data_IF_922149312888
#
_entry.id   IF_922149312888
#
_cell.length_a   1.000
_cell.length_b   1.000
_cell.length_c   1.000
_cell.angle_alpha   90.00
_cell.angle_beta   90.00
_cell.angle_gamma   90.00
#
_symmetry.space_group_name_H-M   'P 1'
#
loop_
_entity.id
_entity.type
_entity.pdbx_description
1 polymer ?
#
# COMPACT_ATOMS: atom_id res chain seq x y z
N UNK A 1 4.98 16.86 25.65
CA UNK A 1 3.22 16.55 25.99
C UNK A 1 3.12 15.26 26.25
N UNK A 2 3.21 14.46 27.89
CA UNK A 2 3.02 13.01 27.59
C UNK A 2 1.55 12.95 27.24
N UNK A 3 1.32 12.02 26.74
CA UNK A 3 0.16 10.90 26.34
C UNK A 3 -1.17 10.72 26.28
N UNK A 4 -1.57 11.48 24.98
CA UNK A 4 -2.69 11.36 24.62
C UNK A 4 -2.98 10.24 23.69
N UNK A 5 -3.35 9.10 23.95
CA UNK A 5 -3.69 8.09 23.54
C UNK A 5 -4.28 8.26 21.89
N UNK A 6 -3.53 8.54 20.61
CA UNK A 6 -4.80 8.36 19.72
C UNK A 6 -5.79 8.00 19.65
N UNK A 7 -6.79 8.14 18.87
CA UNK A 7 -8.32 7.80 19.04
C UNK A 7 -7.92 7.03 16.86
N UNK A 8 -7.75 5.57 16.98
CA UNK A 8 -7.78 5.21 15.51
C UNK A 8 -9.15 5.99 14.43
N UNK A 9 -10.10 6.03 14.84
CA UNK A 9 -11.31 6.79 14.62
C UNK A 9 -11.13 7.97 14.36
N UNK A 10 -10.55 8.74 14.65
CA UNK A 10 -9.71 10.46 14.55
C UNK A 10 -10.21 10.37 12.93
N UNK A 11 -10.46 11.63 12.77
CA UNK A 11 -10.43 12.17 11.34
C UNK A 11 -8.96 12.32 10.85
N UNK A 12 -8.81 12.15 9.32
CA UNK A 12 -7.73 11.76 8.95
C UNK A 12 -7.05 13.26 9.36
N UNK A 13 -7.25 14.56 9.17
CA UNK A 13 -7.18 15.88 9.04
C UNK A 13 -6.52 15.99 10.46
N UNK A 14 -6.52 15.05 11.52
CA UNK A 14 -6.08 15.46 12.83
C UNK A 14 -4.40 15.11 12.50
N UNK A 15 -3.92 14.33 11.80
CA UNK A 15 -2.30 13.88 11.36
C UNK A 15 -1.88 15.02 11.37
N UNK A 16 -0.78 15.57 11.73
CA UNK A 16 0.29 16.76 11.60
C UNK A 16 0.56 16.77 9.91
N UNK A 17 0.40 17.71 9.41
CA UNK A 17 0.43 17.72 7.63
C UNK A 17 -0.29 17.60 6.93
N UNK A 18 -1.49 17.13 7.18
CA UNK A 18 -2.90 16.91 6.27
C UNK A 18 -3.56 18.26 6.38
N UNK A 19 -3.55 19.42 5.30
CA UNK A 19 -4.17 20.23 5.32
C UNK A 19 -5.86 19.96 4.32
N UNK A 20 -6.46 20.84 3.69
CA UNK A 20 -7.92 20.56 3.20
C UNK A 20 -7.88 19.93 1.65
N UNK A 21 -7.00 20.06 1.03
CA UNK A 21 -6.25 19.67 -0.27
C UNK A 21 -5.66 18.15 -0.17
N UNK A 22 -5.31 18.04 0.31
CA UNK A 22 -4.39 16.47 0.92
C UNK A 22 -5.59 15.81 1.27
N UNK A 23 -6.21 16.25 2.35
CA UNK A 23 -7.35 15.15 3.02
C UNK A 23 -8.08 15.06 1.56
N UNK A 24 -8.26 15.48 0.92
CA UNK A 24 -9.48 15.47 -0.32
C UNK A 24 -8.77 14.25 -1.22
N UNK A 25 -7.11 14.12 -1.23
CA UNK A 25 -6.74 13.70 -2.12
C UNK A 25 -6.59 11.70 -1.21
N UNK A 26 -6.48 11.89 -0.13
CA UNK A 26 -6.32 10.71 0.82
C UNK A 26 -8.01 10.02 1.25
N UNK A 27 -9.10 10.66 0.99
CA UNK A 27 -10.30 10.79 0.23
C UNK A 27 -10.56 9.57 -0.38
N UNK A 28 -10.01 10.47 -1.82
CA UNK A 28 -9.68 9.44 -2.85
C UNK A 28 -9.21 7.88 -2.88
N UNK A 29 -8.13 7.38 -1.74
CA UNK A 29 -7.85 6.53 -1.86
C UNK A 29 -8.81 5.23 -0.46
N UNK A 30 -9.66 6.03 0.04
CA UNK A 30 -10.96 5.22 1.08
C UNK A 30 -10.06 6.05 2.46
N UNK A 31 -9.49 6.45 2.34
CA UNK A 31 -8.43 7.39 3.77
C UNK A 31 -9.00 8.05 4.63
N UNK A 32 -10.04 8.39 5.17
CA UNK A 32 -11.20 9.10 6.17
C UNK A 32 -10.49 8.97 7.61
N UNK A 33 -9.58 8.10 8.07
CA UNK A 33 -9.29 8.37 9.11
C UNK A 33 -7.86 7.73 9.73
N UNK A 34 -7.57 8.11 11.09
CA UNK A 34 -5.90 7.59 11.41
C UNK A 34 -5.72 6.33 10.93
N UNK A 35 -6.97 5.45 11.84
CA UNK A 35 -6.53 3.79 11.30
C UNK A 35 -7.10 2.95 9.91
N UNK A 36 -7.28 4.45 8.75
CA UNK A 36 -7.17 3.57 7.51
C UNK A 36 -5.86 4.36 6.68
N UNK A 37 -5.39 4.97 7.04
CA UNK A 37 -3.88 5.28 6.67
C UNK A 37 -3.22 4.32 7.29
N UNK A 38 -3.42 3.59 8.72
CA UNK A 38 -2.41 3.14 9.29
C UNK A 38 -2.92 1.12 8.56
N UNK A 39 -3.99 0.75 8.13
CA UNK A 39 -3.65 -0.14 7.06
C UNK A 39 -3.78 0.22 5.88
N UNK A 40 -3.20 0.67 5.57
CA UNK A 40 -3.11 1.44 3.95
C UNK A 40 -1.67 0.54 3.73
N UNK A 41 -1.34 -0.85 3.69
CA UNK A 41 0.18 -1.10 3.51
C UNK A 41 0.79 -0.78 2.24
N UNK A 42 2.21 -0.87 2.40
CA UNK A 42 2.80 -1.54 1.43
C UNK A 42 3.03 -2.52 0.45
N UNK A 43 2.61 -2.26 -0.69
CA UNK A 43 2.13 -3.57 -1.50
C UNK A 43 3.74 -3.73 -2.11
N UNK A 44 4.78 -3.14 -1.99
CA UNK A 44 6.20 -3.72 -2.26
C UNK A 44 7.13 -3.11 -1.46
N UNK A 45 8.13 -3.59 -1.39
CA UNK A 45 9.68 -2.64 -0.67
C UNK A 45 10.41 -2.47 -1.95
N UNK A 46 11.57 -1.87 -1.48
CA UNK A 46 12.77 -1.47 -2.49
C UNK A 46 13.62 -1.47 -1.94
N UNK A 47 14.70 -2.21 -1.60
CA UNK A 47 16.23 -2.45 -1.56
C UNK A 47 16.45 -0.88 -1.93
N UNK A 48 17.01 -0.33 -0.44
CA UNK A 48 17.78 1.02 -0.92
C UNK A 48 19.01 0.78 -0.30
N UNK A 49 19.13 -0.18 0.17
CA UNK A 49 20.80 -0.90 1.32
C UNK A 49 21.93 -0.54 0.70
N UNK A 50 21.75 -0.40 -0.58
CA UNK A 50 23.64 -0.38 -1.15
C UNK A 50 23.35 0.86 -2.08
N UNK A 51 23.98 1.43 -2.28
CA UNK A 51 24.86 2.66 -3.22
C UNK A 51 25.59 2.27 -4.08
N UNK A 52 25.11 2.31 -5.44
CA UNK A 52 25.64 2.18 -6.59
C UNK A 52 26.38 2.59 -7.18
N UNK A 53 27.85 2.29 -7.57
CA UNK A 53 29.03 3.19 -7.67
C UNK A 53 28.57 2.91 -9.10
N UNK A 54 28.78 4.76 -9.42
CA UNK A 54 28.06 5.18 -11.01
C UNK A 54 28.67 4.44 -12.55
N UNK A 55 30.14 4.15 -12.38
CA UNK A 55 30.71 2.57 -13.42
C UNK A 55 30.08 1.54 -13.22
N UNK A 56 28.91 1.20 -12.11
CA UNK A 56 28.40 -0.20 -12.28
C UNK A 56 27.04 -0.02 -12.46
N UNK A 57 26.12 0.63 -12.83
CA UNK A 57 24.81 1.50 -12.91
C UNK A 57 24.81 0.98 -14.48
N UNK A 58 23.58 -0.50 -14.69
CA UNK A 58 23.32 -1.02 -15.79
C UNK A 58 22.05 -0.27 -16.02
N UNK A 59 22.26 0.10 -18.01
CA UNK A 59 20.59 0.65 -18.37
C UNK A 59 19.71 -0.58 -18.55
N UNK A 60 18.73 0.25 -17.75
CA UNK A 60 17.21 -0.82 -17.69
C UNK A 60 16.82 -1.51 -16.06
N UNK A 61 18.05 -1.01 -15.42
CA UNK A 61 17.70 -1.00 -13.91
C UNK A 61 17.51 0.01 -13.18
N UNK A 62 17.00 -0.04 -12.20
CA UNK A 62 16.80 0.78 -11.21
C UNK A 62 17.90 0.61 -9.73
N UNK A 63 18.60 1.84 -10.04
CA UNK A 63 19.73 2.08 -8.68
C UNK A 63 19.55 3.07 -7.94
N UNK A 64 20.25 2.81 -6.91
CA UNK A 64 20.17 4.31 -5.71
C UNK A 64 21.90 4.59 -5.94
N UNK A 65 22.00 5.91 -6.41
CA UNK A 65 23.45 6.54 -6.76
C UNK A 65 23.62 7.29 -5.91
N UNK A 66 24.71 8.10 -5.31
CA UNK A 66 25.14 8.66 -4.91
C UNK A 66 26.31 9.82 -5.46
N UNK A 67 26.45 11.16 -5.65
CA UNK A 67 27.56 11.63 -5.87
C UNK A 67 27.60 13.21 -5.96
N UNK A 68 28.64 13.68 -6.37
CA UNK A 68 28.92 15.09 -6.48
C UNK A 68 28.09 16.02 -8.04
N UNK A 69 27.36 16.67 -7.48
CA UNK A 69 26.44 17.75 -7.98
C UNK A 69 27.88 18.26 -9.29
N UNK A 70 27.91 17.76 -10.10
CA UNK A 70 29.03 19.30 -11.31
C UNK A 70 28.12 19.99 -12.25
N UNK A 71 27.59 19.69 -12.40
CA UNK A 71 26.43 21.03 -13.16
C UNK A 71 25.09 20.57 -13.35
N UNK A 72 24.20 22.06 -13.10
CA UNK A 72 22.70 21.93 -12.96
C UNK A 72 22.49 23.36 -14.15
N UNK A 73 21.83 22.64 -15.60
CA UNK A 73 21.66 23.77 -16.37
C UNK A 73 20.05 23.20 -17.00
N UNK A 74 19.80 24.36 -17.47
CA UNK A 74 18.27 23.81 -18.16
C UNK A 74 18.47 24.07 -19.86
N UNK A 75 18.45 22.53 -20.08
CA UNK A 75 18.78 22.32 -21.67
C UNK A 75 17.18 22.71 -22.40
N UNK A 76 17.76 23.10 -23.66
CA UNK A 76 16.48 23.08 -24.39
C UNK A 76 16.70 22.48 -25.86
N UNK A 77 15.97 21.22 -25.81
CA UNK A 77 16.27 20.01 -26.81
C UNK A 77 14.07 20.15 -27.06
N UNK A 78 13.57 18.90 -27.68
CA UNK A 78 12.40 18.93 -27.95
C UNK A 78 11.53 18.96 -26.79
N UNK A 79 12.04 19.52 -25.74
CA UNK A 79 11.37 19.82 -24.68
C UNK A 79 12.40 20.42 -23.88
N UNK A 80 12.23 21.26 -22.73
CA UNK A 80 12.62 22.17 -22.25
C UNK A 80 13.08 21.29 -21.16
N UNK A 81 14.15 21.25 -20.59
CA UNK A 81 14.21 19.85 -18.83
C UNK A 81 15.58 20.83 -18.29
N UNK A 82 15.49 20.43 -16.95
CA UNK A 82 16.70 20.55 -16.06
C UNK A 82 17.44 18.91 -15.98
N UNK A 83 19.25 19.30 -16.28
CA UNK A 83 19.44 18.54 -16.39
C UNK A 83 20.82 19.16 -15.44
N UNK A 84 20.92 17.61 -14.64
CA UNK A 84 22.26 17.36 -13.48
C UNK A 84 23.02 16.74 -14.01
N UNK A 85 24.12 17.12 -13.39
CA UNK A 85 25.75 15.98 -13.89
C UNK A 85 25.79 15.60 -12.38
N UNK A 86 26.04 14.31 -12.28
CA UNK A 86 26.35 13.35 -11.34
C UNK A 86 27.65 12.76 -11.10
N UNK A 87 28.48 13.25 -10.73
CA UNK A 87 29.96 12.63 -10.85
C UNK A 87 30.61 11.71 -9.12
N UNK A 88 30.43 10.84 -9.65
CA UNK A 88 32.10 9.99 -8.67
C UNK A 88 32.88 9.66 -9.41
N UNK A 89 34.45 8.81 -8.47
CA UNK A 89 35.59 8.04 -8.06
C UNK A 89 35.74 7.52 -9.97
N UNK A 90 34.26 6.78 -10.44
CA UNK A 90 33.98 5.53 -11.30
C UNK A 90 33.59 6.23 -12.24
N UNK A 91 32.70 7.89 -12.54
CA UNK A 91 31.91 7.83 -13.68
C UNK A 91 31.26 8.93 -13.40
N UNK A 92 30.62 9.40 -14.44
CA UNK A 92 29.17 10.56 -14.08
C UNK A 92 27.94 10.09 -14.98
N UNK A 93 26.53 10.67 -14.73
CA UNK A 93 25.68 10.16 -14.93
C UNK A 93 24.55 11.31 -14.90
N UNK A 94 23.34 11.29 -15.92
CA UNK A 94 22.55 12.57 -15.56
C UNK A 94 21.36 12.34 -15.01
N UNK A 95 20.42 13.38 -14.21
CA UNK A 95 19.31 13.28 -13.54
C UNK A 95 18.33 14.42 -14.38
N UNK A 96 17.84 13.80 -14.92
CA UNK A 96 16.51 14.90 -16.21
C UNK A 96 15.05 15.35 -15.50
N UNK A 97 14.53 16.62 -15.67
CA UNK A 97 13.54 17.22 -14.94
C UNK A 97 12.84 17.97 -15.70
N UNK A 98 11.53 16.94 -16.92
CA UNK A 98 11.15 17.67 -17.42
C UNK A 98 9.98 18.39 -17.17
N UNK A 99 9.37 18.71 -15.80
CA UNK A 99 8.91 19.34 -15.15
C UNK A 99 9.58 19.52 -13.68
N UNK A 100 9.96 21.07 -13.78
CA UNK A 100 10.25 21.78 -12.73
C UNK A 100 10.05 23.39 -12.00
N UNK A 101 9.94 23.12 -10.99
CA UNK A 101 9.77 24.04 -10.46
C UNK A 101 10.92 25.29 -10.37
N UNK A 102 11.36 26.41 -9.65
CA UNK A 102 11.84 27.61 -9.82
C UNK A 102 12.61 27.20 -8.24
N UNK A 103 11.95 26.86 -7.33
CA UNK A 103 12.48 26.39 -6.14
C UNK A 103 13.61 25.14 -5.84
N UNK A 104 13.11 23.85 -6.70
CA UNK A 104 13.76 23.20 -7.63
C UNK A 104 14.86 23.27 -7.96
N UNK A 105 15.23 23.65 -9.31
CA UNK A 105 16.52 24.35 -9.91
C UNK A 105 16.93 25.40 -8.86
N UNK A 106 16.53 25.75 -8.02
CA UNK A 106 17.55 26.40 -7.09
C UNK A 106 18.09 25.29 -6.04
N UNK A 107 17.18 24.49 -5.48
CA UNK A 107 17.84 23.69 -4.68
C UNK A 107 18.95 22.27 -4.89
N UNK A 108 18.93 22.27 -6.38
CA UNK A 108 19.63 21.39 -6.90
C UNK A 108 21.19 22.02 -7.53
N UNK A 109 21.13 23.72 -8.16
CA UNK A 109 22.16 24.05 -8.53
C UNK A 109 22.77 24.35 -7.19
N UNK A 110 22.63 25.06 -6.11
CA UNK A 110 23.34 24.84 -4.67
C UNK A 110 23.51 23.15 -3.80
N UNK A 111 23.26 22.55 -4.58
CA UNK A 111 23.37 21.43 -3.63
C UNK A 111 25.13 20.74 -3.91
N UNK A 112 25.69 20.33 -3.25
CA UNK A 112 27.34 19.69 -3.47
C UNK A 112 26.73 18.60 -3.63
N UNK A 113 25.96 17.37 -3.18
CA UNK A 113 26.17 15.83 -3.51
C UNK A 113 24.53 15.69 -3.53
N UNK A 114 24.39 14.86 -4.12
CA UNK A 114 22.93 14.29 -4.34
C UNK A 114 23.10 12.86 -4.04
N UNK A 115 21.91 12.31 -3.86
CA UNK A 115 21.64 10.76 -3.46
C UNK A 115 20.40 10.78 -4.06
N UNK A 116 20.46 10.08 -5.28
CA UNK A 116 19.23 10.06 -6.25
C UNK A 116 18.47 8.07 -6.49
N UNK A 117 17.50 7.85 -6.78
CA UNK A 117 16.63 6.76 -6.70
C UNK A 117 16.15 6.38 -7.80
N UNK A 118 16.54 5.53 -8.88
CA UNK A 118 15.43 5.59 -10.10
C UNK A 118 16.09 4.63 -10.97
N UNK A 119 15.38 4.53 -11.97
CA UNK A 119 15.82 3.94 -13.67
C UNK A 119 16.54 4.43 -14.23
N UNK A 120 17.84 3.60 -14.74
CA UNK A 120 18.43 4.44 -15.31
C UNK A 120 18.66 3.89 -16.95
N UNK A 121 18.57 4.95 -17.84
CA UNK A 121 18.25 4.58 -19.52
C UNK A 121 18.95 5.55 -20.26
N UNK A 122 19.88 5.17 -21.33
CA UNK A 122 20.29 5.62 -22.69
C UNK A 122 19.52 6.89 -23.04
N UNK A 123 19.49 8.18 -22.85
CA UNK A 123 19.15 8.66 -23.96
C UNK A 123 20.20 9.62 -24.67
N UNK A 124 19.94 9.48 -25.99
CA UNK A 124 21.33 9.34 -26.91
C UNK A 124 22.04 8.48 -26.46
N UNK A 125 23.59 9.37 -26.25
CA UNK A 125 25.14 8.44 -25.55
C UNK A 125 24.65 8.82 -24.00
N UNK A 126 23.99 9.28 -23.56
CA UNK A 126 24.12 9.58 -21.88
C UNK A 126 23.08 8.96 -21.63
N UNK A 127 23.92 8.05 -20.08
CA UNK A 127 22.68 7.65 -19.06
C UNK A 127 22.56 8.37 -18.43
N UNK A 128 21.66 8.09 -18.26
CA UNK A 128 19.80 9.35 -17.36
C UNK A 128 19.74 8.43 -16.81
N UNK A 129 18.80 9.32 -15.63
CA UNK A 129 17.60 9.03 -15.29
C UNK A 129 16.54 9.89 -15.18
N UNK A 130 15.28 9.83 -15.26
CA UNK A 130 14.10 10.85 -15.65
C UNK A 130 13.32 11.02 -14.93
N UNK A 131 13.55 11.82 -13.81
CA UNK A 131 12.56 12.06 -12.36
C UNK A 131 12.74 11.33 -11.51
N UNK A 132 13.95 10.90 -11.05
CA UNK A 132 14.46 9.73 -9.86
C UNK A 132 13.54 10.88 -8.43
N UNK A 133 14.24 10.09 -7.70
CA UNK A 133 13.55 10.14 -6.04
C UNK A 133 14.98 10.64 -5.60
N UNK A 134 15.17 12.21 -5.16
CA UNK A 134 16.28 12.18 -4.81
C UNK A 134 16.28 12.95 -3.54
N UNK A 135 17.52 13.12 -2.75
CA UNK A 135 18.20 13.82 -1.74
C UNK A 135 19.14 14.88 -1.92
N UNK A 136 19.16 16.41 -1.64
CA UNK A 136 20.39 16.92 -2.09
C UNK A 136 21.14 17.02 -0.66
N UNK A 137 22.56 17.24 -0.46
CA UNK A 137 23.07 17.82 0.77
C UNK A 137 24.18 19.06 0.53
N UNK A 138 24.55 19.12 1.40
CA UNK A 138 25.25 21.43 1.18
C UNK A 138 26.99 20.02 1.49
N UNK A 139 26.86 19.02 2.11
CA UNK A 139 27.97 18.40 2.48
C UNK A 139 28.22 17.03 1.68
N UNK A 140 29.19 16.20 2.28
CA UNK A 140 29.19 14.77 2.15
C UNK A 140 27.99 14.08 2.77
N UNK A 141 26.99 13.41 2.41
CA UNK A 141 26.15 13.17 3.01
C UNK A 141 26.47 11.69 4.08
N UNK A 142 25.40 11.26 4.85
CA UNK A 142 25.83 10.37 5.77
C UNK A 142 25.43 9.37 5.42
N UNK A 143 26.15 8.11 5.91
CA UNK A 143 25.59 6.48 5.10
C UNK A 143 24.70 6.55 4.88
N UNK A 144 24.17 5.56 3.71
CA UNK A 144 22.76 5.13 3.43
C UNK A 144 22.10 4.01 4.57
N UNK A 145 20.94 4.89 4.56
CA UNK A 145 20.16 4.20 5.70
C UNK A 145 20.23 2.50 4.69
N UNK A 146 20.38 1.77 5.99
CA UNK A 146 19.85 0.08 5.19
C UNK A 146 19.12 -0.14 5.40
N UNK A 147 17.74 0.72 5.20
CA UNK A 147 16.31 0.54 5.01
C UNK A 147 15.94 0.25 4.03
N UNK A 148 15.14 -0.74 4.44
CA UNK A 148 13.99 -1.59 3.23
C UNK A 148 12.89 0.20 2.93
N UNK A 149 12.76 0.84 1.96
CA UNK A 149 11.81 1.69 1.05
C UNK A 149 10.29 1.31 0.93
N UNK A 150 8.90 1.43 1.69
CA UNK A 150 7.75 0.79 1.43
C UNK A 150 7.23 2.07 0.54
N UNK A 151 6.45 0.97 -0.66
CA UNK A 151 5.76 1.77 -1.24
C UNK A 151 5.00 1.12 -1.42
N UNK A 152 4.19 2.73 -1.36
CA UNK A 152 2.32 2.14 -1.37
C UNK A 152 1.17 2.68 -2.39
N UNK A 153 0.04 2.31 -2.77
CA UNK A 153 -0.90 2.07 -3.11
C UNK A 153 -1.01 3.76 -3.37
N UNK A 154 -0.76 4.59 -4.76
CA UNK A 154 -1.21 5.94 -5.12
C UNK A 154 -2.57 6.22 -5.80
N UNK A 155 -2.64 7.72 -5.61
CA UNK A 155 -3.63 8.34 -6.40
C UNK A 155 -2.81 9.85 -6.85
N UNK A 156 -3.18 10.20 -7.81
CA UNK A 156 -3.27 11.48 -8.52
C UNK A 156 -2.68 13.12 -8.05
N UNK A 157 -1.80 13.16 -7.77
CA UNK A 157 -1.28 14.14 -6.87
C UNK A 157 -0.91 13.77 -5.37
N UNK A 158 -1.09 12.34 -5.21
CA UNK A 158 0.04 11.94 -4.38
C UNK A 158 1.24 11.18 -4.11
N UNK A 159 2.30 11.68 -4.09
CA UNK A 159 3.62 11.04 -4.18
C UNK A 159 3.94 9.97 -2.75
N UNK A 160 4.92 9.38 -3.37
CA UNK A 160 5.86 8.09 -2.18
C UNK A 160 6.39 8.91 -1.17
N UNK A 161 6.90 9.97 -1.05
CA UNK A 161 7.79 10.97 -0.19
C UNK A 161 6.57 11.40 0.69
N UNK A 162 5.34 11.63 0.58
CA UNK A 162 4.23 12.18 1.49
C UNK A 162 3.20 10.98 1.55
N UNK A 163 3.54 9.93 1.33
CA UNK A 163 2.96 9.13 1.87
C UNK A 163 3.59 8.31 3.53
N UNK A 164 5.15 7.85 2.51
CA UNK A 164 6.11 7.48 3.94
C UNK A 164 6.25 8.63 4.78
N UNK A 165 6.21 10.04 4.37
CA UNK A 165 6.05 10.94 5.96
C UNK A 165 4.74 10.72 6.96
N UNK A 166 3.89 10.87 5.99
CA UNK A 166 2.42 10.61 6.96
C UNK A 166 2.10 9.43 7.66
N UNK A 167 2.76 8.04 7.18
CA UNK A 167 2.72 6.82 7.60
C UNK A 167 3.70 6.98 8.74
N UNK A 168 4.70 7.64 8.73
CA UNK A 168 6.06 8.00 10.11
C UNK A 168 5.43 8.31 11.11
N UNK A 169 4.85 9.65 10.55
CA UNK A 169 4.17 10.80 11.74
C UNK A 169 3.05 10.27 12.61
N UNK A 170 2.44 8.98 11.47
CA UNK A 170 1.26 7.89 12.36
C UNK A 170 2.14 6.57 13.17
N UNK A 171 3.19 6.28 12.71
CA UNK A 171 3.82 5.26 13.72
C UNK A 171 4.24 5.95 14.83
N UNK A 172 5.00 7.31 14.72
CA UNK A 172 5.52 7.90 16.33
C UNK A 172 4.29 7.90 17.18
N UNK A 173 2.87 8.23 17.38
CA UNK A 173 2.09 8.58 17.75
C UNK A 173 2.08 7.52 18.92
N UNK A 174 1.55 7.52 20.20
CA UNK A 174 1.23 6.49 20.97
C UNK A 174 0.68 5.72 21.20
N UNK A 175 0.57 4.39 20.12
CA UNK A 175 -0.79 3.68 19.80
C UNK A 175 -0.68 2.77 21.17
N UNK A 176 -1.79 2.66 22.06
CA UNK A 176 -2.01 1.77 22.93
C UNK A 176 -1.57 -0.18 22.85
N UNK A 177 -0.68 -0.23 23.34
CA UNK A 177 0.29 -1.46 23.66
C UNK A 177 -1.25 -2.48 24.43
N UNK A 178 -1.73 -2.75 23.42
CA UNK A 178 -2.86 -4.16 24.45
C UNK A 178 -2.24 -5.11 23.75
N UNK A 179 -2.43 -6.54 23.97
CA UNK A 179 -2.32 -7.44 23.64
C UNK A 179 -3.31 -8.06 22.68
N UNK A 180 -2.72 -8.56 21.44
CA UNK A 180 -3.89 -8.94 20.39
C UNK A 180 -3.42 -7.12 19.63
N UNK A 181 -3.16 -6.25 19.96
CA UNK A 181 -3.51 -4.89 18.73
C UNK A 181 -2.33 -5.03 17.77
N UNK A 182 -2.90 -5.00 16.73
CA UNK A 182 -2.15 -5.09 15.59
C UNK A 182 -0.95 -3.78 15.36
N UNK A 183 -1.19 -2.93 16.02
CA UNK A 183 0.04 -1.01 15.80
C UNK A 183 1.40 -1.71 15.88
N UNK A 184 2.20 -2.32 16.68
CA UNK A 184 3.32 -2.64 16.70
C UNK A 184 3.53 -3.50 15.22
N UNK A 185 2.76 -4.16 14.41
CA UNK A 185 3.24 -5.24 13.47
C UNK A 185 2.79 -4.04 12.19
N UNK A 186 1.95 -3.62 11.95
CA UNK A 186 1.48 -2.43 11.05
C UNK A 186 2.78 -1.25 10.84
N UNK A 187 2.88 -1.11 12.04
CA UNK A 187 4.34 0.13 12.64
C UNK A 187 5.65 -0.58 11.78
N UNK A 188 6.09 -1.90 11.69
CA UNK A 188 6.81 -2.74 11.45
C UNK A 188 6.52 -2.55 9.85
N UNK A 189 5.46 -2.86 9.50
CA UNK A 189 5.46 -2.98 7.68
C UNK A 189 5.58 -1.47 7.07
N UNK A 190 5.43 -0.06 8.12
CA UNK A 190 5.43 0.59 7.36
C UNK A 190 6.81 1.33 7.54
N UNK A 191 7.62 0.97 8.49
CA UNK A 191 9.01 1.32 8.85
C UNK A 191 9.68 -0.01 9.32
N UNK A 192 10.39 -0.65 8.96
CA UNK A 192 10.89 -1.84 8.98
C UNK A 192 12.09 -1.47 9.24
N UNK A 193 12.71 -1.89 10.53
CA UNK A 193 13.85 -1.79 11.04
C UNK A 193 15.32 -1.58 9.90
N UNK A 194 15.89 -1.35 10.43
CA UNK A 194 17.60 -1.27 9.23
C UNK A 194 17.78 -3.09 9.05
N UNK A 195 17.72 -4.11 9.67
CA UNK A 195 18.16 -5.04 9.88
C UNK A 195 17.25 -6.30 8.95
N UNK A 196 15.74 -5.35 9.15
CA UNK A 196 14.23 -6.19 8.19
C UNK A 196 15.06 -7.23 7.40
N UNK A 197 14.85 -8.57 7.05
CA UNK A 197 14.53 -9.06 5.83
C UNK A 197 13.46 -8.94 5.00
N UNK A 198 13.09 -9.56 3.96
CA UNK A 198 11.95 -9.51 3.39
C UNK A 198 11.39 -10.87 3.82
N UNK A 199 11.14 -11.75 4.23
CA UNK A 199 11.09 -13.11 4.91
C UNK A 199 10.39 -12.29 5.88
N UNK A 200 11.06 -12.01 7.01
CA UNK A 200 10.87 -11.16 8.55
C UNK A 200 9.25 -10.51 7.86
N UNK A 201 9.20 -9.36 6.92
CA UNK A 201 8.00 -8.67 6.55
C UNK A 201 7.05 -9.14 5.78
N UNK A 202 7.37 -10.70 5.42
CA UNK A 202 6.30 -11.73 4.75
C UNK A 202 5.36 -12.44 5.78
N UNK A 203 6.20 -12.87 7.17
CA UNK A 203 6.11 -13.60 8.27
C UNK A 203 5.05 -12.56 8.81
N UNK A 204 5.49 -11.14 9.24
CA UNK A 204 4.14 -10.44 9.88
C UNK A 204 3.11 -9.95 8.93
N UNK A 205 2.79 -10.03 7.62
CA UNK A 205 1.81 -10.14 6.64
C UNK A 205 1.12 -11.14 6.74
N UNK A 206 1.69 -12.17 7.01
CA UNK A 206 0.91 -13.36 7.19
C UNK A 206 -0.25 -13.55 8.57
N UNK A 207 0.94 -13.21 9.61
CA UNK A 207 0.73 -12.91 11.04
C UNK A 207 -0.94 -12.21 11.06
N UNK A 208 -0.58 -10.76 10.38
CA UNK A 208 -1.64 -10.06 10.07
C UNK A 208 -3.26 -10.48 9.49
N UNK A 209 -2.96 -11.23 7.94
CA UNK A 209 -3.67 -12.02 7.56
C UNK A 209 -4.30 -13.01 7.87
N UNK A 210 -3.69 -13.99 9.03
CA UNK A 210 -4.65 -14.61 9.65
C UNK A 210 -5.14 -13.97 11.10
N UNK A 211 -4.99 -13.31 11.23
CA UNK A 211 -5.53 -12.45 12.81
C UNK A 211 -6.73 -11.58 12.09
N UNK A 212 -7.24 -11.68 10.73
CA UNK A 212 -7.70 -11.08 10.15
C UNK A 212 -9.06 -11.66 9.43
N UNK A 213 -8.59 -12.91 9.10
CA UNK A 213 -9.42 -14.09 8.86
C UNK A 213 -10.02 -14.67 9.67
N UNK A 214 -9.35 -14.68 11.20
CA UNK A 214 -10.13 -15.07 12.33
C UNK A 214 -10.99 -14.22 13.05
N UNK A 215 -10.69 -12.97 12.68
CA UNK A 215 -11.97 -12.11 13.47
C UNK A 215 -12.74 -11.84 12.27
N UNK A 216 -13.08 -11.89 10.78
CA UNK A 216 -13.88 -12.01 10.21
C UNK A 216 -15.26 -13.77 10.23
N UNK A 217 -13.50 -14.65 10.57
CA UNK A 217 -14.27 -15.72 10.93
C UNK A 217 -15.75 -15.70 11.92
N UNK A 218 -14.91 -15.35 12.99
CA UNK A 218 -15.81 -15.02 14.18
C UNK A 218 -16.96 -14.17 14.07
N UNK A 219 -16.48 -13.07 13.30
CA UNK A 219 -18.31 -12.40 13.21
C UNK A 219 -18.67 -13.03 12.35
N UNK A 220 -18.72 -13.87 11.02
CA UNK A 220 -19.63 -14.57 10.25
C UNK A 220 -19.95 -15.64 11.22
N UNK A 221 -19.48 -16.13 12.02
CA UNK A 221 -20.24 -17.47 13.01
C UNK A 221 -20.80 -16.83 14.32
N UNK A 222 -20.73 -15.93 14.76
CA UNK A 222 -21.95 -15.04 15.63
C UNK A 222 -23.14 -14.84 14.68
N UNK A 223 -23.02 -13.96 13.79
CA UNK A 223 -23.95 -13.73 12.61
C UNK A 223 -24.62 -15.14 12.29
N UNK A 224 -23.78 -15.85 11.95
CA UNK A 224 -24.78 -16.95 12.10
C UNK A 224 -25.55 -18.09 13.35
N UNK A 225 -24.95 -17.92 14.22
CA UNK A 225 -25.29 -18.36 15.48
C UNK A 225 -26.67 -17.43 16.17
N UNK A 226 -26.80 -16.12 15.51
CA UNK A 226 -27.66 -15.33 16.25
C UNK A 226 -28.87 -15.39 15.20
N UNK A 227 -28.46 -15.91 13.41
CA UNK A 227 -29.76 -16.11 13.17
C UNK A 227 -30.55 -17.60 13.10
N UNK A 228 -29.48 -18.52 14.04
CA UNK A 228 -30.17 -19.81 13.83
C UNK A 228 -31.17 -19.46 15.18
N UNK A 229 -30.69 -18.64 16.52
CA UNK A 229 -31.70 -18.11 17.37
C UNK A 229 -33.14 -17.50 17.08
N UNK A 230 -33.16 -16.87 15.58
CA UNK A 230 -34.29 -16.78 15.36
C UNK A 230 -35.53 -17.72 14.96
N UNK A 231 -36.72 -17.36 15.12
CA UNK A 231 -37.83 -18.22 14.77
C UNK A 231 -38.20 -17.53 13.17
N UNK A 232 -38.36 -19.09 12.56
CA UNK A 232 -38.87 -19.05 11.33
C UNK A 232 -40.34 -20.28 11.09
N UNK A 233 -41.28 -19.42 10.48
CA UNK A 233 -42.12 -20.22 10.33
C UNK A 233 -41.62 -21.20 9.89
N UNK A 234 -41.72 -22.90 10.06
CA UNK A 234 -41.84 -24.03 9.36
C UNK A 234 -43.12 -23.96 8.11
N UNK A 235 -42.56 -24.32 6.69
CA UNK A 235 -42.83 -24.49 5.26
C UNK A 235 -43.33 -25.91 5.44
N UNK A 236 -44.31 -26.55 5.77
CA UNK A 236 -44.64 -28.07 5.18
C UNK A 236 -44.27 -28.57 3.91
N UNK A 237 -44.01 -29.77 3.17
CA UNK A 237 -43.56 -30.25 2.28
C UNK A 237 -44.86 -30.45 1.49
N UNK A 238 -45.16 -29.30 0.53
CA UNK A 238 -46.46 -29.51 -0.40
C UNK A 238 -46.26 -29.49 -1.60
N UNK A 239 -45.79 -31.11 -1.82
CA UNK A 239 -45.69 -31.81 -3.23
C UNK A 239 -46.53 -30.70 -4.25
N UNK A 240 -47.52 -30.91 -4.14
CA UNK A 240 -48.94 -29.98 -5.34
C UNK A 240 -48.32 -29.27 -6.23
N UNK A 241 -48.41 -27.88 -6.13
CA UNK A 241 -47.27 -26.96 -6.73
C UNK A 241 -45.63 -27.51 -7.58
N UNK A 242 -45.10 -27.98 -6.56
CA UNK A 242 -43.46 -28.48 -7.06
C UNK A 242 -44.06 -29.75 -7.84
N UNK A 243 -44.86 -30.58 -7.85
CA UNK A 243 -44.94 -31.94 -8.78
C UNK A 243 -45.12 -31.42 -10.07
N UNK A 244 -46.32 -30.55 -9.69
CA UNK A 244 -46.68 -30.17 -11.13
C UNK A 244 -45.98 -29.39 -12.30
N UNK A 245 -45.34 -28.43 -11.12
CA UNK A 245 -44.25 -28.00 -11.90
C UNK A 245 -42.76 -29.05 -13.13
N UNK A 246 -42.76 -29.59 -11.47
CA UNK A 246 -41.77 -30.58 -12.30
C UNK A 246 -41.57 -31.19 -13.10
N UNK A 247 -43.05 -31.78 -13.38
CA UNK A 247 -44.03 -32.60 -14.68
C UNK A 247 -44.14 -31.41 -15.80
N UNK A 248 -44.41 -29.94 -15.53
CA UNK A 248 -44.48 -29.33 -17.12
C UNK A 248 -42.79 -28.93 -17.37
N UNK A 249 -41.67 -29.19 -16.45
CA UNK A 249 -40.50 -29.41 -17.13
C UNK A 249 -40.58 -30.01 -18.61
N UNK A 250 -39.66 -29.52 -19.78
CA UNK A 250 -39.64 -30.05 -20.40
C UNK A 250 -38.03 -31.01 -20.48
N UNK A 251 -37.58 -31.01 -19.51
CA UNK A 251 -36.44 -31.85 -19.02
C UNK A 251 -36.59 -32.59 -17.52
N UNK A 252 -35.38 -33.57 -17.43
CA UNK A 252 -35.64 -34.26 -15.89
C UNK A 252 -34.17 -33.55 -15.35
N UNK A 253 -34.30 -32.85 -14.02
CA UNK A 253 -33.75 -32.54 -13.00
C UNK A 253 -31.97 -33.72 -13.53
N UNK A 254 -30.92 -33.08 -13.30
CA UNK A 254 -29.69 -33.44 -12.88
C UNK A 254 -30.08 -34.18 -11.27
N UNK A 255 -28.95 -34.99 -11.16
CA UNK A 255 -28.66 -35.39 -9.73
C UNK A 255 -28.03 -34.67 -8.66
N UNK A 256 -27.30 -33.39 -9.23
CA UNK A 256 -27.22 -32.56 -8.37
C UNK A 256 -28.46 -31.21 -8.09
N UNK A 257 -29.45 -30.77 -9.09
CA UNK A 257 -30.28 -30.21 -8.72
C UNK A 257 -31.49 -31.20 -7.50
N UNK A 258 -31.18 -32.47 -8.18
CA UNK A 258 -32.54 -32.97 -7.46
C UNK A 258 -32.27 -32.99 -6.06
N UNK A 259 -31.01 -33.17 -5.88
CA UNK A 259 -30.14 -33.30 -4.44
C UNK A 259 -30.37 -32.01 -3.45
N UNK A 260 -29.79 -30.50 -4.61
CA UNK A 260 -30.06 -29.86 -3.80
C UNK A 260 -31.06 -28.71 -3.89
N UNK A 261 -32.54 -29.21 -4.21
CA UNK A 261 -33.93 -29.32 -4.49
C UNK A 261 -34.40 -29.84 -2.81
N UNK A 262 -34.02 -31.08 -3.20
CA UNK A 262 -34.37 -31.90 -1.41
C UNK A 262 -33.80 -31.11 -0.52
N UNK A 263 -32.77 -30.90 -0.41
CA UNK A 263 -32.03 -30.01 0.80
C UNK A 263 -32.69 -28.32 1.26
N UNK A 264 -33.15 -28.26 0.14
CA UNK A 264 -33.88 -26.96 0.05
C UNK A 264 -34.76 -26.87 0.79
N UNK A 265 -35.56 -28.07 0.12
CA UNK A 265 -36.97 -28.71 1.02
C UNK A 265 -37.26 -28.76 2.58
N UNK A 266 -35.76 -29.71 3.15
CA UNK A 266 -35.75 -30.31 4.56
C UNK A 266 -35.66 -28.80 5.38
N UNK A 267 -34.57 -27.61 4.58
CA UNK A 267 -34.68 -26.28 5.20
C UNK A 267 -35.88 -25.77 5.76
N UNK A 268 -36.50 -25.71 4.96
CA UNK A 268 -37.70 -25.07 4.59
C UNK A 268 -38.70 -25.78 5.46
N UNK A 269 -38.37 -26.90 5.82
CA UNK A 269 -39.31 -27.34 7.19
C UNK A 269 -38.85 -27.35 8.78
N UNK A 270 -37.74 -26.64 8.77
CA UNK A 270 -37.20 -26.58 10.14
C UNK A 270 -37.64 -25.29 10.73
N UNK A 271 -37.44 -25.00 12.46
CA UNK A 271 -37.98 -23.53 13.00
C UNK A 271 -36.80 -22.90 12.49
N UNK A 272 -36.12 -22.78 12.01
CA UNK A 272 -35.26 -21.67 11.93
C UNK A 272 -34.49 -21.28 10.29
N UNK A 273 -34.29 -19.57 10.50
CA UNK A 273 -34.34 -19.09 8.94
C UNK A 273 -33.27 -20.37 7.96
N UNK A 274 -33.94 -20.70 6.85
CA UNK A 274 -32.53 -20.65 5.74
C UNK A 274 -31.73 -19.98 5.59
N UNK A 275 -30.54 -20.59 5.35
CA UNK A 275 -29.40 -19.66 4.56
C UNK A 275 -28.68 -20.53 3.87
N UNK A 276 -28.75 -21.10 3.04
CA UNK A 276 -27.83 -21.90 1.62
C UNK A 276 -27.96 -20.79 0.77
N UNK A 277 -26.32 -21.06 0.15
CA UNK A 277 -25.86 -21.01 -0.96
C UNK A 277 -26.29 -22.00 -2.17
N UNK A 278 -26.40 -21.36 -3.42
CA UNK A 278 -27.04 -22.76 -4.31
C UNK A 278 -26.08 -22.07 -5.87
#
# INVERSE_FOLDING_TARGET
>A
MPGVTPDPNAPIQTLKGVGPKLEQTLLRLGIFRLVDLFVHLPYRYQDRTQITPLRAIRAGETHLIEGQVTACAVVFGKRRSLKVTVQDAGGRVYLRFFFFSRFQQAALENAAYIRAYGEFRFFGKELSCAHPEYETFAAEPPPATAELTPIYPTTQGLGQARLRKLTQALCEMNWPDKPGAPYTKLAFLHHPPADATLEQIQTVQEALASDELCAYYLVMKGRALKRRSLAALPLPRSLGLGKTLLQRLGFSLTQAQARVVSEILNDLEQQTPMLRLV
#
